data_IF_772523460605
#
_entry.id   IF_772523460605
#
_cell.length_a   1.000
_cell.length_b   1.000
_cell.length_c   1.000
_cell.angle_alpha   90.00
_cell.angle_beta   90.00
_cell.angle_gamma   90.00
#
_symmetry.space_group_name_H-M   'P 1'
#
loop_
_entity.id
_entity.type
_entity.pdbx_description
1 polymer ?
#
# COMPACT_ATOMS: atom_id res chain seq x y z
N UNK A 1 19.39 -52.03 -37.82
CA UNK A 1 20.50 -52.23 -39.08
C UNK A 1 20.81 -54.11 -38.96
N UNK A 2 21.15 -55.01 -39.50
CA UNK A 2 21.92 -56.29 -40.20
C UNK A 2 20.57 -57.43 -39.93
N UNK A 3 19.99 -57.70 -40.64
CA UNK A 3 19.12 -58.72 -41.16
C UNK A 3 20.02 -59.44 -41.45
N UNK A 4 20.86 -60.54 -40.96
CA UNK A 4 21.55 -61.78 -41.32
C UNK A 4 20.64 -62.95 -41.72
N UNK A 5 20.03 -63.02 -43.15
CA UNK A 5 19.97 -64.32 -43.88
C UNK A 5 20.70 -65.76 -43.19
N UNK A 6 19.98 -66.83 -42.49
CA UNK A 6 20.14 -67.83 -42.11
C UNK A 6 20.93 -68.50 -43.85
N UNK A 7 22.42 -68.68 -43.65
CA UNK A 7 23.29 -69.64 -45.01
C UNK A 7 22.44 -70.68 -45.24
N UNK A 8 21.94 -71.20 -46.26
CA UNK A 8 21.30 -72.83 -47.00
C UNK A 8 22.53 -73.22 -47.57
N UNK A 9 23.80 -72.96 -47.64
CA UNK A 9 24.85 -73.10 -48.59
C UNK A 9 25.42 -74.37 -48.46
N UNK A 10 25.09 -75.20 -47.67
CA UNK A 10 26.26 -76.04 -47.32
C UNK A 10 25.58 -77.78 -47.49
N UNK A 11 24.31 -78.03 -47.57
CA UNK A 11 24.04 -79.54 -47.85
C UNK A 11 23.37 -79.97 -49.15
N UNK A 12 24.48 -80.13 -50.00
CA UNK A 12 24.32 -80.97 -51.37
C UNK A 12 25.31 -81.10 -51.95
N UNK A 13 26.04 -81.96 -51.56
CA UNK A 13 27.18 -82.53 -51.72
C UNK A 13 26.95 -84.11 -52.34
N UNK A 14 25.75 -84.67 -52.94
CA UNK A 14 25.81 -85.87 -53.46
C UNK A 14 27.29 -86.43 -54.32
N UNK A 15 27.66 -86.87 -53.64
CA UNK A 15 28.69 -87.72 -53.67
C UNK A 15 28.92 -88.77 -54.81
N UNK A 16 28.43 -88.20 -56.00
CA UNK A 16 28.70 -89.15 -57.48
C UNK A 16 30.48 -89.32 -57.43
N UNK A 17 31.06 -90.47 -56.87
CA UNK A 17 32.36 -91.63 -57.23
C UNK A 17 32.79 -90.96 -58.90
N UNK A 18 33.85 -90.76 -58.48
CA UNK A 18 34.60 -90.17 -59.86
C UNK A 18 34.73 -91.24 -60.52
N UNK A 19 34.76 -91.03 -61.77
CA UNK A 19 34.62 -92.02 -63.07
C UNK A 19 35.84 -92.96 -63.32
N UNK A 20 36.98 -92.48 -62.39
CA UNK A 20 38.13 -93.52 -62.44
C UNK A 20 37.79 -94.46 -61.59
N UNK A 21 37.55 -94.94 -60.78
CA UNK A 21 37.04 -95.66 -59.43
C UNK A 21 36.02 -96.59 -60.20
N UNK A 22 35.27 -96.39 -61.07
CA UNK A 22 34.26 -97.51 -61.49
C UNK A 22 35.05 -98.33 -62.28
N UNK A 23 36.82 -97.78 -62.64
CA UNK A 23 37.47 -98.42 -64.39
C UNK A 23 37.88 -99.72 -63.26
N UNK A 24 38.36 -99.47 -61.72
CA UNK A 24 38.76 -100.86 -61.18
C UNK A 24 37.58 -101.90 -61.19
N UNK A 25 36.48 -101.62 -60.62
CA UNK A 25 35.09 -102.05 -60.23
C UNK A 25 35.09 -103.24 -61.88
N UNK A 26 35.12 -102.20 -62.77
CA UNK A 26 34.89 -103.18 -63.88
C UNK A 26 36.05 -103.97 -64.12
N UNK A 27 37.04 -103.57 -64.14
CA UNK A 27 38.32 -104.31 -64.54
C UNK A 27 38.43 -105.77 -63.53
N UNK A 28 37.66 -105.38 -62.42
CA UNK A 28 37.33 -106.84 -61.66
C UNK A 28 36.55 -106.89 -61.83
N UNK A 29 35.12 -106.76 -62.79
CA UNK A 29 34.60 -107.77 -63.29
C UNK A 29 34.55 -108.11 -64.32
N UNK A 30 35.45 -107.95 -65.04
CA UNK A 30 36.07 -108.27 -66.30
C UNK A 30 36.58 -109.30 -66.01
N UNK A 31 37.68 -109.42 -65.50
CA UNK A 31 38.55 -110.59 -64.80
C UNK A 31 37.95 -111.25 -64.55
N UNK A 32 36.82 -111.50 -63.94
CA UNK A 32 35.86 -112.92 -63.56
C UNK A 32 34.59 -113.38 -64.58
N UNK A 33 35.00 -112.45 -65.70
CA UNK A 33 34.45 -113.01 -67.12
C UNK A 33 35.14 -113.87 -68.12
N UNK A 34 36.75 -113.61 -67.52
CA UNK A 34 37.97 -114.45 -68.79
C UNK A 34 38.22 -115.38 -68.42
N UNK A 35 38.23 -116.20 -67.11
CA UNK A 35 38.13 -117.36 -66.57
C UNK A 35 37.52 -118.05 -66.98
N UNK A 36 36.25 -118.11 -68.40
CA UNK A 36 35.87 -119.65 -68.61
C UNK A 36 36.98 -120.64 -69.18
N UNK A 37 37.12 -121.78 -69.33
CA UNK A 37 37.96 -122.46 -69.92
C UNK A 37 37.44 -122.80 -71.04
N UNK A 38 38.61 -122.52 -72.33
CA UNK A 38 38.38 -123.54 -73.45
C UNK A 38 38.47 -124.56 -73.56
N UNK A 39 36.99 -125.47 -73.27
CA UNK A 39 37.74 -126.77 -73.33
C UNK A 39 37.93 -127.32 -74.66
N UNK A 40 39.06 -127.38 -75.16
CA UNK A 40 39.34 -128.07 -76.43
C UNK A 40 38.54 -129.60 -76.37
N UNK A 41 38.06 -130.39 -77.77
CA UNK A 41 37.43 -131.10 -77.60
C UNK A 41 38.12 -131.71 -78.71
N UNK A 42 39.51 -132.41 -78.31
CA UNK A 42 40.52 -133.36 -78.98
C UNK A 42 39.92 -134.90 -78.64
N UNK A 43 39.71 -134.98 -80.24
CA UNK A 43 39.20 -136.56 -80.59
C UNK A 43 39.78 -137.64 -80.01
N UNK A 44 39.79 -138.35 -79.87
CA UNK A 44 40.29 -140.13 -79.68
C UNK A 44 39.27 -141.18 -79.55
N UNK A 45 39.42 -141.47 -80.43
CA UNK A 45 38.59 -143.02 -80.92
C UNK A 45 39.21 -144.51 -80.01
N UNK A 46 38.21 -144.62 -79.04
CA UNK A 46 38.16 -146.16 -78.81
C UNK A 46 36.58 -146.60 -77.82
N UNK A 47 36.16 -147.82 -78.03
CA UNK A 47 35.01 -148.38 -77.64
C UNK A 47 35.68 -148.48 -76.33
N UNK A 48 34.56 -147.73 -75.53
CA UNK A 48 34.46 -147.74 -73.96
C UNK A 48 32.87 -147.89 -73.89
N UNK A 49 32.60 -148.69 -72.97
CA UNK A 49 31.31 -149.61 -72.02
C UNK A 49 30.51 -148.76 -71.91
N UNK A 50 29.17 -149.00 -71.74
CA UNK A 50 28.04 -148.09 -71.48
C UNK A 50 28.19 -147.96 -70.11
N UNK A 51 28.93 -148.83 -69.26
CA UNK A 51 29.34 -148.23 -67.86
C UNK A 51 30.26 -147.11 -67.70
N UNK A 52 31.03 -147.17 -68.45
CA UNK A 52 31.74 -145.58 -68.58
C UNK A 52 31.64 -144.06 -69.17
N UNK A 53 30.53 -144.10 -69.78
CA UNK A 53 29.59 -143.25 -69.68
C UNK A 53 28.90 -142.76 -69.20
N UNK A 54 28.54 -143.70 -68.22
CA UNK A 54 26.79 -143.53 -67.22
C UNK A 54 28.08 -143.07 -65.98
N UNK A 55 29.27 -143.40 -65.65
CA UNK A 55 29.87 -143.11 -64.73
C UNK A 55 30.75 -141.21 -64.96
N UNK A 56 30.80 -140.87 -66.53
CA UNK A 56 31.39 -139.80 -66.92
C UNK A 56 30.29 -138.77 -66.76
N UNK A 57 29.22 -139.38 -67.23
CA UNK A 57 27.90 -138.08 -67.12
C UNK A 57 27.61 -137.65 -65.61
N UNK A 58 27.55 -139.22 -64.68
CA UNK A 58 27.66 -139.08 -63.03
C UNK A 58 28.42 -138.06 -62.65
N UNK A 59 29.97 -138.28 -63.36
CA UNK A 59 30.57 -137.37 -62.41
C UNK A 59 30.87 -136.12 -63.05
N UNK A 60 30.50 -135.32 -63.95
CA UNK A 60 29.79 -134.47 -64.90
C UNK A 60 28.75 -133.64 -64.04
N UNK A 61 27.57 -134.63 -63.73
CA UNK A 61 26.11 -134.12 -62.76
C UNK A 61 26.46 -133.69 -61.70
N UNK A 62 27.39 -134.86 -61.07
CA UNK A 62 27.91 -134.29 -59.74
C UNK A 62 29.17 -132.86 -59.66
N UNK A 63 29.62 -132.48 -60.59
CA UNK A 63 30.28 -131.75 -60.69
C UNK A 63 29.81 -130.14 -60.86
N UNK A 64 28.48 -130.10 -62.14
CA UNK A 64 27.56 -129.29 -62.21
C UNK A 64 26.89 -129.52 -60.74
N UNK A 65 25.87 -130.25 -60.22
CA UNK A 65 25.41 -130.21 -58.61
C UNK A 65 25.97 -129.55 -57.20
N UNK A 66 27.62 -129.81 -57.51
CA UNK A 66 28.55 -129.11 -56.61
C UNK A 66 28.68 -127.30 -56.33
N UNK A 67 29.00 -127.44 -58.16
CA UNK A 67 28.94 -125.83 -58.32
C UNK A 67 27.69 -125.15 -58.62
N UNK A 68 26.60 -126.04 -58.74
CA UNK A 68 25.09 -125.12 -58.37
C UNK A 68 24.68 -125.15 -56.73
N UNK A 69 25.49 -125.82 -56.07
CA UNK A 69 25.44 -125.92 -54.79
C UNK A 69 26.69 -124.71 -53.85
N UNK A 70 27.47 -124.94 -54.57
CA UNK A 70 28.39 -123.38 -54.19
C UNK A 70 28.01 -122.63 -54.42
N UNK A 71 27.25 -122.25 -55.68
CA UNK A 71 26.73 -121.15 -55.72
C UNK A 71 25.46 -120.77 -55.53
N UNK A 72 24.80 -121.50 -54.80
CA UNK A 72 23.52 -120.89 -54.18
C UNK A 72 24.04 -120.93 -52.73
N UNK A 73 24.78 -121.44 -52.09
CA UNK A 73 25.88 -121.53 -50.92
C UNK A 73 26.69 -119.77 -50.73
N UNK A 74 26.74 -119.66 -51.88
CA UNK A 74 27.73 -117.95 -52.07
C UNK A 74 26.82 -117.21 -52.23
N UNK A 75 25.34 -116.99 -52.45
CA UNK A 75 24.58 -116.45 -53.04
C UNK A 75 23.79 -116.25 -51.77
N UNK A 76 23.75 -117.41 -50.62
CA UNK A 76 23.06 -117.95 -49.71
C UNK A 76 24.24 -116.20 -48.46
N UNK A 77 25.35 -117.00 -48.85
CA UNK A 77 25.89 -115.73 -47.74
C UNK A 77 25.87 -114.53 -48.09
N UNK A 78 26.04 -114.40 -49.28
CA UNK A 78 26.01 -112.65 -49.31
C UNK A 78 24.54 -112.02 -49.84
N UNK A 79 23.34 -113.12 -49.58
CA UNK A 79 22.29 -112.44 -49.32
C UNK A 79 22.12 -112.30 -47.81
N UNK A 80 22.83 -112.98 -46.75
CA UNK A 80 22.76 -112.86 -45.40
C UNK A 80 23.68 -111.43 -45.17
N UNK A 81 24.78 -111.21 -46.00
CA UNK A 81 25.83 -109.98 -45.32
C UNK A 81 24.99 -108.83 -46.30
N UNK A 82 24.37 -108.94 -46.97
CA UNK A 82 23.63 -107.97 -47.55
C UNK A 82 22.55 -107.37 -46.48
N UNK A 83 21.54 -108.24 -45.85
CA UNK A 83 20.69 -108.60 -44.93
C UNK A 83 21.65 -107.28 -43.79
N UNK A 84 22.22 -108.43 -43.24
CA UNK A 84 23.14 -107.65 -42.46
C UNK A 84 23.37 -106.31 -42.34
N UNK A 85 24.32 -105.60 -43.78
CA UNK A 85 24.81 -104.40 -43.97
C UNK A 85 23.09 -103.53 -44.08
N UNK A 86 22.02 -103.78 -44.30
CA UNK A 86 20.82 -103.36 -44.71
C UNK A 86 20.39 -103.46 -42.73
N UNK A 87 20.27 -103.91 -42.24
CA UNK A 87 20.33 -104.00 -40.62
C UNK A 87 21.09 -103.02 -40.09
N UNK A 88 22.25 -102.98 -40.66
CA UNK A 88 23.28 -102.19 -40.05
C UNK A 88 22.83 -100.50 -40.23
N UNK A 89 22.48 -100.25 -41.80
CA UNK A 89 22.02 -98.59 -42.34
C UNK A 89 20.59 -98.49 -41.41
N UNK A 90 19.89 -99.18 -41.68
CA UNK A 90 18.76 -98.98 -40.68
C UNK A 90 18.56 -98.71 -39.21
N UNK A 91 19.64 -99.09 -38.92
CA UNK A 91 20.26 -98.84 -37.03
C UNK A 91 21.00 -97.22 -37.14
N UNK A 92 21.48 -97.14 -38.23
CA UNK A 92 22.91 -95.96 -38.08
C UNK A 92 21.59 -95.29 -38.68
N UNK A 93 20.32 -95.01 -39.87
CA UNK A 93 19.34 -94.53 -39.75
C UNK A 93 18.78 -94.12 -38.37
N UNK A 94 17.94 -95.16 -37.71
CA UNK A 94 17.47 -94.73 -36.79
C UNK A 94 18.05 -93.89 -35.63
N UNK A 95 19.66 -94.52 -35.21
CA UNK A 95 20.06 -93.71 -34.47
C UNK A 95 20.54 -92.50 -34.63
N UNK A 96 20.36 -91.91 -36.01
CA UNK A 96 20.60 -90.36 -36.81
C UNK A 96 19.28 -89.65 -36.70
N UNK A 97 18.36 -90.35 -36.47
CA UNK A 97 16.83 -89.66 -36.35
C UNK A 97 16.77 -89.62 -34.93
N UNK A 98 17.08 -90.39 -33.99
CA UNK A 98 17.14 -90.41 -32.52
C UNK A 98 18.14 -89.16 -32.11
N UNK A 99 19.35 -89.06 -32.39
CA UNK A 99 19.78 -88.28 -32.31
C UNK A 99 19.39 -86.47 -32.44
N UNK A 100 18.94 -86.35 -34.01
CA UNK A 100 17.98 -85.77 -34.34
C UNK A 100 17.32 -85.01 -33.99
N UNK A 101 16.16 -85.47 -33.25
CA UNK A 101 15.07 -85.42 -32.15
C UNK A 101 15.62 -84.60 -31.32
N UNK A 102 16.67 -85.55 -30.59
CA UNK A 102 17.12 -84.93 -29.33
C UNK A 102 18.03 -83.32 -29.44
N UNK A 103 18.61 -83.59 -30.60
CA UNK A 103 19.21 -81.95 -30.78
C UNK A 103 18.19 -81.09 -31.24
N UNK A 104 17.38 -81.30 -31.41
CA UNK A 104 15.42 -80.51 -31.90
C UNK A 104 15.15 -80.13 -30.49
N UNK A 105 15.32 -81.07 -29.97
CA UNK A 105 14.44 -80.74 -28.24
C UNK A 105 15.63 -79.62 -27.66
N UNK A 106 16.81 -80.37 -27.57
CA UNK A 106 17.99 -79.43 -26.91
C UNK A 106 18.38 -78.07 -27.29
N UNK A 107 17.91 -77.57 -28.61
CA UNK A 107 17.89 -76.26 -29.79
C UNK A 107 16.70 -75.69 -28.97
N UNK A 108 15.44 -76.15 -28.54
CA UNK A 108 13.98 -76.12 -28.18
C UNK A 108 14.27 -75.44 -26.95
N UNK A 109 14.76 -76.32 -26.00
CA UNK A 109 14.72 -76.14 -24.37
C UNK A 109 16.13 -74.82 -24.24
N UNK A 110 17.20 -74.59 -25.36
CA UNK A 110 17.76 -73.69 -24.74
C UNK A 110 17.51 -72.25 -24.83
N UNK A 111 16.79 -72.25 -26.29
CA UNK A 111 16.07 -71.33 -26.60
C UNK A 111 14.82 -71.07 -25.61
N UNK A 112 14.10 -72.40 -24.73
CA UNK A 112 13.30 -71.58 -23.89
C UNK A 112 13.88 -70.99 -22.24
N UNK A 113 15.21 -71.22 -22.18
CA UNK A 113 16.01 -71.11 -21.21
C UNK A 113 16.35 -69.74 -21.82
N UNK A 114 16.63 -69.62 -22.74
CA UNK A 114 17.61 -68.07 -23.12
C UNK A 114 16.33 -66.92 -23.43
N UNK A 115 15.07 -67.61 -23.06
CA UNK A 115 13.71 -66.79 -23.14
C UNK A 115 13.62 -66.27 -22.11
N UNK A 116 13.48 -67.08 -21.07
CA UNK A 116 13.33 -67.44 -19.19
C UNK A 116 14.64 -66.22 -19.11
N UNK A 117 15.61 -66.61 -19.72
CA UNK A 117 16.67 -65.75 -18.98
C UNK A 117 16.58 -64.17 -19.20
N UNK A 118 16.25 -63.89 -20.76
CA UNK A 118 15.87 -62.31 -21.06
C UNK A 118 14.73 -61.87 -20.52
N UNK A 119 13.53 -62.72 -20.34
CA UNK A 119 12.69 -62.26 -19.52
C UNK A 119 13.09 -61.35 -18.05
N UNK A 120 13.22 -62.52 -17.57
CA UNK A 120 14.07 -62.62 -16.07
C UNK A 120 14.83 -61.17 -16.32
N UNK A 121 16.01 -60.63 -16.94
CA UNK A 121 16.82 -60.04 -17.02
C UNK A 121 15.89 -58.39 -17.14
N UNK A 122 15.07 -58.30 -17.91
CA UNK A 122 14.21 -57.15 -18.42
C UNK A 122 13.42 -57.19 -17.56
N UNK A 123 12.59 -58.42 -16.70
CA UNK A 123 12.11 -57.57 -15.17
C UNK A 123 12.65 -57.02 -13.90
N UNK A 124 14.09 -57.83 -14.17
CA UNK A 124 15.05 -56.98 -13.10
C UNK A 124 15.75 -55.55 -13.24
N UNK A 125 15.92 -55.62 -14.98
CA UNK A 125 15.95 -54.14 -14.98
C UNK A 125 14.86 -52.66 -14.98
N UNK A 126 13.62 -53.82 -14.93
CA UNK A 126 12.80 -52.80 -14.79
C UNK A 126 12.36 -52.38 -13.39
N UNK A 127 12.36 -53.51 -12.41
CA UNK A 127 12.91 -53.85 -10.89
C UNK A 127 13.97 -52.16 -10.06
N UNK A 128 14.70 -52.34 -10.87
CA UNK A 128 16.19 -51.73 -10.45
C UNK A 128 15.81 -50.23 -10.67
N UNK A 129 15.44 -50.10 -11.90
CA UNK A 129 14.84 -48.87 -12.26
C UNK A 129 13.73 -48.26 -11.27
N UNK A 130 12.82 -48.39 -11.32
CA UNK A 130 11.74 -48.58 -10.22
C UNK A 130 12.50 -48.12 -8.71
N UNK A 131 13.07 -48.67 -8.41
CA UNK A 131 13.52 -48.85 -6.83
C UNK A 131 14.48 -47.58 -7.25
N UNK A 132 15.45 -47.91 -8.16
CA UNK A 132 16.39 -46.31 -8.53
C UNK A 132 15.78 -45.37 -8.13
N UNK A 133 14.32 -44.94 -8.45
CA UNK A 133 13.18 -43.73 -8.63
C UNK A 133 12.76 -43.37 -7.55
N UNK A 134 12.55 -44.66 -6.57
CA UNK A 134 11.88 -44.66 -5.24
C UNK A 134 13.00 -44.24 -4.49
N UNK A 135 14.57 -44.78 -4.42
CA UNK A 135 15.45 -44.18 -3.42
C UNK A 135 15.94 -42.91 -3.82
N UNK A 136 15.85 -42.00 -4.95
CA UNK A 136 16.24 -40.44 -5.29
C UNK A 136 14.88 -39.79 -4.72
N UNK A 137 13.86 -40.07 -4.45
CA UNK A 137 12.67 -39.33 -3.86
C UNK A 137 12.59 -39.56 -2.64
N UNK A 138 12.77 -40.86 -2.33
CA UNK A 138 12.91 -41.20 0.00
C UNK A 138 14.51 -40.14 -0.11
N UNK A 139 15.45 -40.11 -1.04
CA UNK A 139 16.72 -39.23 -0.34
C UNK A 139 16.09 -37.59 -0.51
N UNK A 140 15.14 -37.40 -1.32
CA UNK A 140 14.78 -35.66 -1.58
C UNK A 140 14.21 -35.71 -0.05
N UNK A 141 13.25 -36.53 -0.38
CA UNK A 141 12.00 -36.02 1.35
C UNK A 141 13.46 -36.13 2.90
N UNK A 142 14.11 -37.17 2.99
CA UNK A 142 15.18 -36.95 4.01
C UNK A 142 15.78 -35.51 4.04
N UNK A 143 15.98 -35.19 2.80
CA UNK A 143 17.05 -33.57 2.56
C UNK A 143 15.94 -32.95 3.19
N UNK A 144 14.73 -32.95 2.65
CA UNK A 144 13.26 -31.58 3.23
C UNK A 144 13.25 -31.77 4.66
N UNK A 145 12.94 -32.99 5.25
CA UNK A 145 13.05 -33.33 6.47
C UNK A 145 14.21 -33.00 7.70
N UNK A 146 15.74 -32.89 6.95
CA UNK A 146 16.91 -32.52 7.74
C UNK A 146 16.59 -30.59 7.29
N UNK A 147 16.14 -30.21 6.70
CA UNK A 147 16.57 -28.78 6.50
C UNK A 147 14.96 -28.34 7.39
N UNK A 148 14.00 -29.19 7.29
CA UNK A 148 12.77 -28.30 7.95
C UNK A 148 13.12 -29.03 9.66
N UNK A 149 13.92 -29.89 10.45
CA UNK A 149 14.56 -29.87 11.48
C UNK A 149 15.11 -28.91 12.09
N UNK A 150 16.44 -28.58 10.91
CA UNK A 150 17.58 -28.04 10.92
C UNK A 150 16.80 -26.25 11.47
N UNK A 151 15.74 -25.82 10.27
CA UNK A 151 14.96 -24.85 10.92
C UNK A 151 14.26 -24.60 12.20
N UNK A 152 13.56 -25.94 12.55
CA UNK A 152 12.76 -26.11 13.44
C UNK A 152 14.10 -25.80 15.13
N UNK A 153 15.30 -26.24 14.64
CA UNK A 153 16.38 -26.46 15.81
C UNK A 153 16.39 -24.97 16.11
N UNK A 154 16.95 -24.06 14.96
CA UNK A 154 17.41 -22.51 14.92
C UNK A 154 16.25 -22.02 15.76
N UNK A 155 14.61 -21.98 15.29
CA UNK A 155 13.75 -21.08 16.07
C UNK A 155 13.56 -21.60 17.32
N UNK A 156 13.89 -22.94 17.90
CA UNK A 156 13.58 -23.46 19.49
C UNK A 156 15.07 -22.76 20.26
N UNK A 157 16.31 -22.90 19.02
CA UNK A 157 17.06 -21.59 19.99
C UNK A 157 17.23 -21.01 20.13
N UNK A 158 16.17 -19.80 19.26
CA UNK A 158 15.23 -18.45 19.52
C UNK A 158 14.91 -18.45 20.66
N UNK A 159 14.00 -18.99 20.78
CA UNK A 159 12.79 -18.93 22.02
C UNK A 159 13.34 -19.73 23.07
N UNK A 160 14.34 -20.42 23.31
CA UNK A 160 14.83 -20.98 24.48
C UNK A 160 15.38 -20.05 25.08
N UNK A 161 16.19 -18.67 24.40
CA UNK A 161 16.49 -17.37 25.75
C UNK A 161 15.23 -17.12 26.50
N UNK A 162 14.17 -16.80 25.82
CA UNK A 162 12.78 -16.57 26.22
C UNK A 162 11.86 -16.77 27.12
N UNK A 163 11.87 -18.50 26.95
CA UNK A 163 11.64 -19.34 27.92
C UNK A 163 12.65 -19.19 29.06
N UNK A 164 13.87 -18.76 28.90
CA UNK A 164 14.69 -19.23 30.39
C UNK A 164 14.77 -18.02 30.97
N UNK A 165 14.37 -16.80 30.39
CA UNK A 165 14.30 -15.48 31.07
C UNK A 165 12.97 -15.43 31.44
N UNK A 166 11.78 -15.97 31.44
CA UNK A 166 10.60 -16.37 31.67
C UNK A 166 10.47 -16.86 33.01
N UNK A 167 11.23 -17.85 32.83
CA UNK A 167 11.54 -18.73 33.96
C UNK A 167 12.56 -18.37 35.07
N UNK A 168 13.79 -17.41 34.85
CA UNK A 168 13.85 -16.74 35.75
C UNK A 168 13.11 -15.39 36.67
N UNK A 169 12.08 -14.93 35.80
CA UNK A 169 11.39 -14.26 35.98
C UNK A 169 10.29 -14.65 37.39
N UNK A 170 9.32 -16.32 36.90
CA UNK A 170 8.91 -16.91 37.82
C UNK A 170 9.52 -17.12 39.23
N UNK A 171 11.07 -17.55 38.97
CA UNK A 171 12.05 -17.51 39.94
C UNK A 171 12.33 -16.66 40.86
N UNK A 172 12.58 -15.30 40.36
CA UNK A 172 12.21 -14.17 40.96
C UNK A 172 11.07 -13.87 41.85
N UNK A 173 10.11 -14.28 41.68
CA UNK A 173 8.65 -13.74 41.90
C UNK A 173 7.92 -15.25 42.64
N UNK A 174 7.96 -16.10 43.00
CA UNK A 174 7.10 -17.43 43.54
C UNK A 174 5.81 -16.85 44.37
N UNK A 175 5.35 -16.13 44.41
CA UNK A 175 4.25 -15.62 45.00
C UNK A 175 3.08 -15.20 44.21
N UNK A 176 4.04 -15.01 43.17
CA UNK A 176 3.10 -14.52 42.25
C UNK A 176 2.51 -14.98 40.95
N UNK A 177 3.68 -15.61 40.65
CA UNK A 177 3.36 -16.42 39.47
C UNK A 177 4.08 -18.12 39.72
N UNK A 178 2.87 -18.78 39.80
CA UNK A 178 3.12 -20.31 40.13
C UNK A 178 3.58 -21.25 38.65
N UNK A 179 3.03 -20.47 37.12
CA UNK A 179 3.43 -21.20 36.21
C UNK A 179 4.28 -20.40 35.25
N UNK A 180 4.33 -20.48 34.06
CA UNK A 180 5.30 -19.66 33.00
C UNK A 180 3.74 -19.34 32.17
N UNK A 181 2.53 -19.45 32.32
CA UNK A 181 1.63 -19.53 31.14
C UNK A 181 0.66 -18.38 32.27
N UNK A 182 0.97 -18.00 33.64
CA UNK A 182 0.18 -17.48 34.51
C UNK A 182 0.98 -15.95 34.28
N UNK A 183 1.90 -15.96 33.95
CA UNK A 183 3.14 -14.66 33.59
C UNK A 183 2.66 -13.96 32.31
N UNK A 184 2.53 -15.01 30.91
CA UNK A 184 1.90 -14.71 29.61
C UNK A 184 0.48 -14.17 30.01
N UNK A 185 -0.12 -14.65 30.51
CA UNK A 185 -1.90 -14.32 30.62
C UNK A 185 -2.32 -13.08 31.88
N UNK A 186 -1.04 -12.90 32.33
CA UNK A 186 -0.89 -11.05 33.34
C UNK A 186 -0.65 -10.13 32.54
N UNK A 187 0.42 -10.60 31.32
CA UNK A 187 0.76 -9.59 30.13
C UNK A 187 -0.03 -9.79 29.46
N UNK A 188 -1.13 -10.80 29.05
CA UNK A 188 -1.91 -10.51 27.98
C UNK A 188 -3.20 -9.54 28.47
N UNK A 189 -3.61 -10.03 29.85
CA UNK A 189 -4.72 -8.88 30.26
C UNK A 189 -4.28 -7.52 31.14
N UNK A 190 -2.32 -7.29 30.84
CA UNK A 190 -1.90 -5.62 31.40
C UNK A 190 -2.45 -5.19 29.98
N UNK A 191 -1.81 -5.84 28.86
CA UNK A 191 -2.05 -5.07 27.20
C UNK A 191 -3.36 -4.69 26.78
N UNK A 192 -4.18 -5.73 27.15
CA UNK A 192 -5.71 -5.35 26.83
C UNK A 192 -5.86 -4.63 27.46
N UNK A 193 -5.68 -4.41 28.88
CA UNK A 193 -6.10 -2.99 29.93
C UNK A 193 -5.20 -2.27 29.27
N UNK A 194 -4.06 -1.99 29.25
CA UNK A 194 -3.17 -0.69 28.10
C UNK A 194 -4.47 -0.11 27.23
N UNK A 195 -4.48 -1.11 26.05
CA UNK A 195 -5.56 -0.44 25.14
C UNK A 195 -6.43 0.06 25.73
N UNK A 196 -7.08 -0.75 26.27
CA UNK A 196 -8.80 0.01 26.89
C UNK A 196 -8.36 1.10 27.12
N UNK A 197 -7.34 1.31 28.05
CA UNK A 197 -6.73 2.65 28.87
C UNK A 197 -6.83 3.81 27.65
N UNK A 198 -5.48 3.40 26.54
CA UNK A 198 -5.81 4.24 25.49
C UNK A 198 -6.59 5.05 24.74
N UNK A 199 -7.59 3.97 24.32
CA UNK A 199 -8.83 4.25 23.60
C UNK A 199 -9.91 5.24 24.68
N UNK A 200 -9.89 4.50 25.62
CA UNK A 200 -10.64 5.97 26.53
C UNK A 200 -10.00 7.27 26.78
N UNK A 201 -8.66 7.27 27.14
CA UNK A 201 -7.64 8.28 26.98
C UNK A 201 -8.08 8.98 25.37
N UNK A 202 -8.07 8.16 24.46
CA UNK A 202 -8.29 9.35 23.78
C UNK A 202 -9.75 9.75 23.02
N UNK A 203 -10.60 9.33 23.72
CA UNK A 203 -12.44 9.67 23.88
C UNK A 203 -12.40 10.68 24.72
N UNK A 204 -11.59 10.71 26.02
CA UNK A 204 -11.31 12.09 26.67
C UNK A 204 -10.74 13.20 26.03
N UNK A 205 -9.30 13.17 25.19
CA UNK A 205 -8.91 14.03 24.67
C UNK A 205 -9.87 14.47 23.76
N UNK A 206 -10.39 13.86 22.87
CA UNK A 206 -11.60 14.15 21.84
C UNK A 206 -12.64 14.99 22.73
N UNK A 207 -13.37 14.74 23.95
CA UNK A 207 -13.86 15.61 24.83
C UNK A 207 -13.39 16.59 25.07
N UNK A 208 -12.68 16.41 25.10
CA UNK A 208 -11.29 17.79 26.22
C UNK A 208 -11.60 18.91 25.13
N UNK A 209 -11.04 18.51 23.46
CA UNK A 209 -11.04 19.27 22.86
C UNK A 209 -12.36 19.87 22.09
N UNK A 210 -13.27 19.17 22.06
CA UNK A 210 -14.92 19.90 21.60
C UNK A 210 -15.17 20.59 22.91
N UNK A 211 -15.17 20.37 23.91
CA UNK A 211 -15.22 21.21 24.95
C UNK A 211 -14.37 22.98 25.00
N UNK A 212 -13.00 22.53 24.87
CA UNK A 212 -11.96 24.06 24.47
C UNK A 212 -12.69 24.44 23.37
N UNK A 213 -12.93 23.75 22.37
CA UNK A 213 -13.10 24.46 20.72
C UNK A 213 -15.05 25.30 21.32
N UNK A 214 -15.62 24.77 22.33
CA UNK A 214 -17.32 25.49 22.94
C UNK A 214 -16.65 26.58 23.05
N UNK A 215 -15.75 26.63 24.35
CA UNK A 215 -15.15 27.81 25.29
C UNK A 215 -14.98 28.39 24.63
N UNK A 216 -13.61 28.50 23.31
CA UNK A 216 -13.61 29.68 22.50
C UNK A 216 -14.67 30.20 21.32
N UNK A 217 -15.37 29.58 21.40
CA UNK A 217 -16.38 30.09 20.35
C UNK A 217 -17.29 30.96 21.36
N UNK A 218 -17.48 30.79 22.79
CA UNK A 218 -18.19 31.47 23.62
C UNK A 218 -17.15 32.73 24.04
N UNK A 219 -16.12 32.62 24.23
CA UNK A 219 -15.18 33.95 24.46
C UNK A 219 -15.22 34.49 22.88
N UNK A 220 -15.20 34.17 22.04
CA UNK A 220 -15.42 35.17 20.63
C UNK A 220 -16.31 35.73 20.81
N UNK A 221 -17.92 35.28 20.59
CA UNK A 221 -19.26 35.87 21.35
C UNK A 221 -19.68 36.51 22.13
N UNK A 222 -18.78 36.26 23.43
CA UNK A 222 -18.88 37.42 24.59
C UNK A 222 -18.18 38.61 23.89
N UNK A 223 -17.10 38.38 23.62
CA UNK A 223 -15.93 39.39 23.35
C UNK A 223 -16.74 40.45 22.11
N UNK A 224 -17.48 39.98 21.28
CA UNK A 224 -18.10 40.55 20.40
C UNK A 224 -19.45 41.40 21.17
N UNK A 225 -19.53 40.80 21.77
CA UNK A 225 -20.44 41.96 22.78
C UNK A 225 -20.23 42.39 23.31
N UNK A 226 -18.77 42.52 24.17
CA UNK A 226 -18.28 43.40 25.18
C UNK A 226 -17.95 44.69 24.07
N UNK A 227 -17.57 44.59 23.29
CA UNK A 227 -17.17 45.57 21.90
C UNK A 227 -17.93 46.06 21.44
N UNK A 228 -19.54 45.45 21.48
CA UNK A 228 -21.12 46.19 20.94
C UNK A 228 -21.22 47.24 22.05
N UNK A 229 -21.02 46.77 23.49
CA UNK A 229 -21.30 47.16 24.67
C UNK A 229 -19.94 48.80 24.93
N UNK A 230 -19.35 48.05 24.48
CA UNK A 230 -18.18 49.51 24.79
C UNK A 230 -18.06 50.31 24.21
N UNK A 231 -18.94 50.25 22.83
CA UNK A 231 -19.26 51.34 21.03
C UNK A 231 -20.60 51.69 21.81
N UNK A 232 -21.49 50.93 22.38
CA UNK A 232 -22.62 52.02 23.11
C UNK A 232 -21.94 53.32 24.29
N UNK A 233 -21.43 52.36 24.92
CA UNK A 233 -20.68 53.57 26.22
C UNK A 233 -20.12 54.79 25.51
N UNK A 234 -19.47 54.44 24.82
CA UNK A 234 -18.06 55.75 24.35
C UNK A 234 -19.41 56.90 23.18
N UNK A 235 -20.53 56.15 22.97
CA UNK A 235 -21.52 56.81 21.67
C UNK A 235 -21.96 57.39 22.89
N UNK A 236 -23.09 56.83 24.25
CA UNK A 236 -23.16 57.76 25.34
C UNK A 236 -22.24 59.10 26.39
N UNK A 237 -21.50 58.39 26.07
CA UNK A 237 -20.28 59.75 26.37
C UNK A 237 -20.26 61.02 25.69
N UNK A 238 -20.47 59.94 24.61
CA UNK A 238 -20.40 61.48 23.22
C UNK A 238 -21.10 62.55 23.66
N UNK A 239 -22.45 61.95 23.95
CA UNK A 239 -23.77 62.87 23.57
C UNK A 239 -24.08 63.26 24.92
N UNK A 240 -23.71 62.53 26.04
CA UNK A 240 -23.08 63.23 27.32
C UNK A 240 -22.66 64.84 27.30
N UNK A 241 -21.39 64.62 26.88
CA UNK A 241 -20.32 65.30 26.64
C UNK A 241 -21.01 66.58 25.66
N UNK A 242 -21.36 66.29 24.73
CA UNK A 242 -22.05 67.09 24.09
C UNK A 242 -23.45 68.08 24.51
N UNK A 243 -24.16 67.29 25.66
CA UNK A 243 -25.21 67.97 26.04
C UNK A 243 -24.68 69.18 27.25
N UNK A 244 -23.52 68.64 27.61
CA UNK A 244 -22.99 69.60 28.59
C UNK A 244 -22.32 70.59 28.51
N UNK A 245 -21.32 70.24 27.07
CA UNK A 245 -20.92 71.70 26.74
C UNK A 245 -22.19 72.94 26.13
N UNK A 246 -23.58 72.23 25.48
CA UNK A 246 -24.01 73.07 25.21
C UNK A 246 -24.67 73.54 26.83
N UNK A 247 -25.22 72.74 27.70
CA UNK A 247 -25.38 73.27 28.83
C UNK A 247 -24.60 74.58 29.51
N UNK A 248 -23.30 74.17 29.12
CA UNK A 248 -22.26 75.44 30.00
C UNK A 248 -22.44 76.43 29.04
N UNK A 249 -22.56 76.45 27.61
CA UNK A 249 -22.67 77.41 26.65
C UNK A 249 -23.97 78.18 26.90
N UNK A 250 -25.36 77.53 27.37
CA UNK A 250 -26.05 78.48 27.92
C UNK A 250 -26.15 79.25 29.25
N UNK A 251 -25.51 78.50 30.06
CA UNK A 251 -25.22 78.84 31.43
C UNK A 251 -24.44 79.70 30.91
N UNK A 252 -23.25 80.28 30.28
CA UNK A 252 -22.35 81.55 30.21
C UNK A 252 -23.36 82.89 29.39
N UNK A 253 -24.35 82.79 28.84
CA UNK A 253 -25.14 83.23 27.86
C UNK A 253 -25.99 83.88 29.43
N UNK A 254 -26.49 82.98 30.12
CA UNK A 254 -27.63 83.42 30.88
C UNK A 254 -26.68 84.25 32.10
N UNK A 255 -25.16 84.20 31.96
CA UNK A 255 -24.36 84.59 33.47
C UNK A 255 -23.90 86.30 32.55
N UNK A 256 -23.62 85.93 31.24
CA UNK A 256 -23.82 87.41 30.44
C UNK A 256 -25.10 88.00 30.03
N UNK A 257 -26.14 87.98 30.09
CA UNK A 257 -27.39 88.57 30.32
C UNK A 257 -27.69 89.30 32.01
N UNK A 258 -27.28 88.34 32.56
CA UNK A 258 -27.22 88.86 34.01
C UNK A 258 -26.62 90.20 34.18
N UNK A 259 -25.49 90.00 34.25
CA UNK A 259 -24.13 90.78 34.00
C UNK A 259 -24.68 92.14 33.35
N UNK A 260 -25.16 92.47 32.11
CA UNK A 260 -26.36 93.42 31.67
C UNK A 260 -27.03 93.91 32.16
N UNK A 261 -27.76 92.87 33.01
CA UNK A 261 -28.99 93.51 33.56
C UNK A 261 -28.60 94.20 34.93
N UNK A 262 -27.65 93.98 35.62
CA UNK A 262 -26.87 94.11 36.42
C UNK A 262 -26.59 95.22 36.12
N UNK A 263 -25.85 95.88 35.13
CA UNK A 263 -25.33 97.03 34.58
C UNK A 263 -26.42 98.21 34.30
N UNK A 264 -27.54 97.62 33.13
CA UNK A 264 -28.49 98.68 33.25
C UNK A 264 -28.99 99.04 34.19
N UNK A 265 -29.49 97.69 35.73
CA UNK A 265 -29.88 98.18 36.49
C UNK A 265 -29.03 99.15 37.62
N UNK A 266 -27.81 99.26 37.12
CA UNK A 266 -27.02 100.28 38.27
C UNK A 266 -26.68 101.63 37.47
N UNK A 267 -27.17 101.63 35.84
CA UNK A 267 -27.03 102.81 35.22
C UNK A 267 -28.05 103.64 35.23
N UNK A 268 -29.86 102.59 35.49
CA UNK A 268 -30.87 103.62 35.74
C UNK A 268 -30.90 103.47 37.32
N UNK A 269 -30.04 103.71 38.45
CA UNK A 269 -29.88 103.38 39.75
C UNK A 269 -29.08 104.78 40.20
N UNK A 270 -28.21 105.11 39.13
CA UNK A 270 -27.17 106.30 39.17
C UNK A 270 -27.98 107.45 38.42
N UNK A 271 -28.68 107.59 37.65
CA UNK A 271 -29.97 108.04 37.32
C UNK A 271 -30.84 108.80 38.00
N UNK A 272 -31.51 107.51 38.61
CA UNK A 272 -32.26 108.17 39.75
C UNK A 272 -31.47 108.92 41.33
N UNK A 273 -30.62 108.54 41.09
CA UNK A 273 -29.60 108.87 42.34
C UNK A 273 -29.20 110.42 41.82
N UNK A 274 -28.53 110.50 40.65
CA UNK A 274 -28.55 111.98 39.91
C UNK A 274 -29.76 113.26 40.30
N UNK A 275 -30.62 112.51 39.85
CA UNK A 275 -32.35 113.13 39.76
C UNK A 275 -32.42 113.40 41.60
N UNK A 276 -32.52 113.07 42.53
CA UNK A 276 -32.94 112.92 43.52
C UNK A 276 -31.73 114.15 44.08
N UNK A 277 -30.33 113.85 44.11
CA UNK A 277 -29.35 114.78 44.12
C UNK A 277 -29.57 116.08 43.20
N UNK A 278 -30.32 116.21 42.65
CA UNK A 278 -30.45 117.59 42.24
C UNK A 278 -31.60 118.08 42.49
N UNK A 279 -33.15 117.38 42.70
CA UNK A 279 -34.02 118.09 43.66
C UNK A 279 -33.86 118.33 44.99
N UNK A 280 -32.51 117.52 45.62
CA UNK A 280 -32.51 117.99 47.09
C UNK A 280 -31.58 119.46 46.92
N UNK A 281 -30.47 119.55 46.00
CA UNK A 281 -29.65 120.83 45.71
C UNK A 281 -30.54 121.44 45.32
N UNK A 282 -31.89 121.72 44.70
CA UNK A 282 -32.60 123.02 44.37
C UNK A 282 -33.50 123.01 45.58
N UNK A 283 -34.05 122.21 46.56
CA UNK A 283 -34.88 122.21 47.20
C UNK A 283 -33.83 123.24 48.52
N UNK A 284 -32.87 122.71 48.94
CA UNK A 284 -32.04 123.09 49.58
C UNK A 284 -31.66 125.10 48.92
N UNK A 285 -31.20 125.43 47.76
CA UNK A 285 -31.28 126.42 47.39
C UNK A 285 -32.33 127.37 47.57
N UNK A 286 -33.91 126.89 47.38
CA UNK A 286 -34.87 127.82 47.66
C UNK A 286 -35.52 127.77 49.11
N UNK A 287 -34.40 127.30 49.89
CA UNK A 287 -34.90 126.96 51.26
C UNK A 287 -35.99 125.98 51.80
N UNK A 288 -36.22 125.77 51.17
CA UNK A 288 -37.79 124.37 51.64
C UNK A 288 -37.80 123.15 51.86
N UNK A 289 -38.42 123.17 53.04
CA UNK A 289 -38.27 121.30 52.75
C UNK A 289 -38.61 120.24 52.49
N UNK A 290 -38.04 119.62 51.55
CA UNK A 290 -37.98 118.61 50.74
C UNK A 290 -39.58 118.03 50.80
N UNK A 291 -40.64 118.03 50.21
CA UNK A 291 -42.25 117.21 50.95
C UNK A 291 -42.10 115.97 49.50
N UNK A 292 -41.21 115.74 48.64
CA UNK A 292 -41.65 114.52 47.88
C UNK A 292 -40.54 113.26 48.07
N UNK A 293 -41.52 112.13 48.14
CA UNK A 293 -41.00 110.88 48.32
C UNK A 293 -39.78 110.19 47.36
N UNK A 294 -38.62 109.95 48.13
CA UNK A 294 -37.47 108.75 46.98
C UNK A 294 -37.95 108.65 46.15
N UNK A 295 -38.95 107.84 45.93
CA UNK A 295 -39.43 106.92 45.24
C UNK A 295 -39.99 106.92 43.72
N UNK A 296 -40.85 108.49 44.00
CA UNK A 296 -41.60 108.81 43.35
C UNK A 296 -40.19 109.84 41.82
N UNK A 297 -39.87 109.26 40.99
CA UNK A 297 -39.11 109.79 40.10
C UNK A 297 -39.84 110.82 38.83
N UNK A 298 -41.10 110.74 38.90
CA UNK A 298 -41.99 111.88 37.78
C UNK A 298 -42.25 112.78 38.50
N UNK A 299 -42.55 112.69 39.92
CA UNK A 299 -42.64 114.07 40.90
C UNK A 299 -41.76 114.94 40.80
N UNK A 300 -40.48 113.74 41.02
CA UNK A 300 -38.92 114.85 41.20
C UNK A 300 -39.01 115.31 39.70
N UNK A 301 -38.62 114.54 38.58
CA UNK A 301 -38.81 115.42 37.36
C UNK A 301 -39.42 116.75 37.65
N UNK A 302 -40.61 116.42 37.38
CA UNK A 302 -41.85 117.66 37.38
C UNK A 302 -41.42 118.93 38.30
N UNK A 303 -40.73 118.67 39.21
CA UNK A 303 -40.24 119.84 40.72
C UNK A 303 -39.38 120.39 39.97
N UNK A 304 -37.98 119.80 39.57
CA UNK A 304 -36.74 120.40 38.79
C UNK A 304 -37.40 120.86 37.45
N UNK A 305 -38.08 120.46 36.39
CA UNK A 305 -38.79 121.12 35.85
C UNK A 305 -39.63 122.51 35.93
N UNK A 306 -40.15 122.42 37.05
CA UNK A 306 -41.04 123.66 37.77
C UNK A 306 -39.47 124.71 38.27
N UNK A 307 -38.73 124.01 39.17
CA UNK A 307 -37.59 125.28 39.64
C UNK A 307 -36.70 125.63 38.52
N UNK A 308 -36.04 125.07 37.38
CA UNK A 308 -35.73 125.33 36.42
C UNK A 308 -36.81 125.95 35.37
N UNK A 309 -37.21 126.56 35.25
CA UNK A 309 -38.61 127.28 34.45
C UNK A 309 -39.07 128.55 35.24
N UNK A 310 -38.49 128.38 36.81
CA UNK A 310 -38.59 129.66 37.32
C UNK A 310 -37.34 130.45 37.52
N UNK A 311 -36.25 129.54 37.94
CA UNK A 311 -35.38 130.22 37.54
C UNK A 311 -34.63 130.53 36.43
N UNK A 312 -35.33 130.18 34.81
CA UNK A 312 -35.29 130.85 33.76
C UNK A 312 -35.92 132.07 33.62
N UNK A 313 -37.11 132.28 34.32
CA UNK A 313 -38.02 133.50 34.35
C UNK A 313 -37.13 134.57 34.94
N UNK A 314 -36.89 134.08 36.41
CA UNK A 314 -35.90 134.77 37.25
C UNK A 314 -34.43 135.48 36.20
N UNK A 315 -33.74 134.71 35.88
CA UNK A 315 -32.53 135.11 34.82
C UNK A 315 -33.17 135.69 33.62
N UNK A 316 -34.07 135.95 33.02
CA UNK A 316 -34.66 136.67 32.14
C UNK A 316 -35.21 138.18 32.93
N UNK A 317 -35.32 138.03 33.46
CA UNK A 317 -35.95 139.21 34.54
C UNK A 317 -34.48 140.25 35.06
N UNK A 318 -33.40 139.41 35.57
CA UNK A 318 -32.14 139.85 35.89
C UNK A 318 -31.43 140.24 34.99
N UNK A 319 -31.36 139.26 33.16
CA UNK A 319 -31.11 140.07 32.17
C UNK A 319 -31.07 141.22 31.76
N UNK A 320 -33.06 141.48 32.10
CA UNK A 320 -33.38 142.67 31.42
C UNK A 320 -33.03 143.47 32.55
N UNK A 321 -33.22 143.23 33.61
CA UNK A 321 -32.37 144.67 34.64
C UNK A 321 -31.46 144.80 34.12
N UNK A 322 -30.56 143.89 33.92
CA UNK A 322 -29.13 144.13 33.73
C UNK A 322 -28.37 145.08 32.14
N UNK A 323 -29.73 144.45 31.20
CA UNK A 323 -29.66 145.50 29.96
C UNK A 323 -30.10 146.98 30.61
N UNK A 324 -31.33 147.22 31.32
CA UNK A 324 -32.01 148.37 31.85
C UNK A 324 -30.51 149.21 32.92
N UNK A 325 -29.64 148.29 33.61
CA UNK A 325 -28.60 149.03 33.94
C UNK A 325 -27.27 149.37 33.33
N UNK A 326 -27.29 148.85 32.10
CA UNK A 326 -26.08 149.10 31.03
C UNK A 326 -27.07 150.40 30.38
N UNK A 327 -28.59 150.77 30.09
CA UNK A 327 -28.94 152.05 29.45
C UNK A 327 -28.84 152.37 29.96
N UNK A 328 -29.21 152.57 31.32
CA UNK A 328 -29.06 154.00 32.72
C UNK A 328 -27.59 154.44 32.61
N UNK A 329 -26.79 153.52 33.09
CA UNK A 329 -25.13 153.96 32.76
C UNK A 329 -24.82 154.75 31.23
N UNK A 330 -25.61 154.60 29.72
CA UNK A 330 -25.20 154.64 28.74
C UNK A 330 -25.39 156.05 28.94
N UNK A 331 -26.96 156.16 29.38
CA UNK A 331 -27.46 158.03 29.78
C UNK A 331 -27.56 158.68 30.24
N UNK A 332 -26.54 158.44 31.29
CA UNK A 332 -25.87 158.88 32.45
C UNK A 332 -23.99 159.64 31.78
N UNK A 333 -23.62 158.55 30.74
CA UNK A 333 -22.40 159.36 30.14
C UNK A 333 -22.55 160.10 29.30
N UNK A 334 -24.34 160.33 28.60
CA UNK A 334 -24.60 161.07 27.51
C UNK A 334 -24.58 162.38 27.70
N UNK A 335 -25.49 162.34 29.38
CA UNK A 335 -25.82 163.84 30.05
C UNK A 335 -24.82 164.23 30.78
N UNK A 336 -23.34 163.36 31.13
CA UNK A 336 -22.54 164.28 31.39
C UNK A 336 -21.24 164.93 30.25
N UNK A 337 -21.03 164.40 29.21
CA UNK A 337 -20.81 164.60 27.98
C UNK A 337 -21.01 165.68 28.07
N UNK A 338 -22.36 166.15 27.60
CA UNK A 338 -23.48 167.50 27.06
C UNK A 338 -23.64 168.82 28.23
N UNK A 339 -23.38 168.28 29.94
CA UNK A 339 -23.16 169.38 30.35
C UNK A 339 -21.67 170.02 30.13
N UNK A 340 -20.22 168.85 29.67
CA UNK A 340 -18.64 169.61 29.83
C UNK A 340 -18.58 170.10 28.54
N UNK A 341 -19.91 170.46 27.77
CA UNK A 341 -19.85 170.87 26.54
C UNK A 341 -20.47 172.48 26.32
N UNK A 342 -21.30 172.37 27.38
CA UNK A 342 -22.06 173.75 27.79
C UNK A 342 -20.62 174.67 28.56
N UNK A 343 -19.79 173.70 29.64
CA UNK A 343 -19.22 175.13 30.16
C UNK A 343 -17.93 175.50 29.31
N UNK A 344 -17.57 175.01 27.99
CA UNK A 344 -16.38 175.70 27.32
C UNK A 344 -16.81 176.80 26.32
N UNK A 345 -17.99 177.67 26.64
CA UNK A 345 -18.51 178.45 25.92
C UNK A 345 -18.35 180.07 26.56
N UNK A 346 -17.89 179.73 28.02
CA UNK A 346 -17.80 180.79 28.69
C UNK A 346 -16.23 180.92 29.23
N UNK A 347 -15.47 182.01 28.87
CA UNK A 347 -14.00 181.72 28.21
C UNK A 347 -13.94 181.48 27.07
#
# INVERSE_FOLDING_TARGET
MSWRQPAWDKICEFTTKPTYDLHDEYMVSKAITDEHPKIHNSGDDVKRDMQTRHCIALGKLTETEARLKAARQFMSKRRVNLDEQWGELTRQEEELRENFIAFSSFIKENDEKCARAKSKINEMLALTSTRATENIQLQKEVEVLQETKTRMDATIKKYYLYEKFLQKVMEAYPDVFKSLNEVIYRYDALMNARGQLETLNEYRLRELEIAKAQFGKLIEEKSFVIMGLNNQIANLQARYENANIKSLESEQLVIQIKNNAIQRMSEIDQVKTSIWNLCTHMAQGKRQPMKIKKDNIEEQIMYIKRTLTELAKVNQILKKQARLAKLKKKVGADSVKVLHQKQKRYH
#
